data_IF_806329980368
#
_entry.id   IF_806329980368
#
_cell.length_a   1.000
_cell.length_b   1.000
_cell.length_c   1.000
_cell.angle_alpha   90.00
_cell.angle_beta   90.00
_cell.angle_gamma   90.00
#
_symmetry.space_group_name_H-M   'P 1'
#
loop_
_entity.id
_entity.type
_entity.pdbx_description
1 polymer ?
#
# COMPACT_ATOMS: atom_id res chain seq x y z
N UNK A 1 11.60 8.87 5.21
CA UNK A 1 10.85 7.11 4.51
C UNK A 1 9.70 6.57 4.88
N UNK A 2 8.82 6.44 4.64
CA UNK A 2 7.53 5.79 4.76
C UNK A 2 8.12 3.95 4.85
N UNK A 3 7.73 3.33 5.99
CA UNK A 3 7.56 1.78 5.62
C UNK A 3 6.71 1.45 6.29
N UNK A 4 5.54 0.12 5.96
CA UNK A 4 4.93 -0.70 6.04
C UNK A 4 4.87 -1.75 5.88
N UNK A 5 4.65 -3.16 6.42
CA UNK A 5 4.09 -4.37 6.16
C UNK A 5 2.78 -4.53 6.34
N UNK A 6 2.73 -5.34 4.55
CA UNK A 6 0.91 -5.81 4.62
C UNK A 6 0.44 -6.97 5.15
N UNK A 7 0.24 -7.46 6.09
CA UNK A 7 -0.33 -8.44 6.55
C UNK A 7 -1.40 -9.23 6.17
N UNK A 8 -1.66 -10.04 4.71
CA UNK A 8 -2.99 -10.72 4.10
C UNK A 8 -2.96 -11.90 4.93
N UNK A 9 -3.39 -12.08 5.35
CA UNK A 9 -3.80 -12.97 6.42
C UNK A 9 -4.78 -14.47 5.56
N UNK A 10 -5.69 -13.29 4.64
CA UNK A 10 -6.40 -14.57 3.63
C UNK A 10 -6.03 -15.39 2.85
N UNK A 11 -4.84 -14.99 2.60
CA UNK A 11 -3.66 -15.76 1.07
C UNK A 11 -2.79 -16.18 1.88
N UNK A 12 -2.20 -15.83 3.49
CA UNK A 12 -1.25 -15.64 3.88
C UNK A 12 0.15 -15.31 3.20
N UNK A 13 -0.09 -14.16 3.01
CA UNK A 13 1.13 -13.28 2.37
C UNK A 13 1.43 -12.09 3.10
N UNK A 14 2.89 -11.37 2.97
CA UNK A 14 3.26 -10.84 3.76
C UNK A 14 4.19 -9.53 2.75
N UNK A 15 3.73 -8.28 2.58
CA UNK A 15 4.55 -7.59 1.48
C UNK A 15 5.58 -6.30 2.80
N UNK A 16 6.72 -5.93 2.22
CA UNK A 16 6.95 -4.65 2.88
C UNK A 16 7.40 -3.71 1.65
N UNK A 17 6.69 -3.07 1.99
CA UNK A 17 6.31 -1.54 1.23
C UNK A 17 7.57 -0.28 1.86
N UNK A 18 8.72 -0.02 0.92
CA UNK A 18 8.95 1.04 1.13
C UNK A 18 8.67 2.49 0.27
N UNK A 19 8.59 3.57 0.89
CA UNK A 19 8.17 5.08 0.05
C UNK A 19 9.24 6.10 0.21
N UNK A 20 10.10 6.62 -0.54
CA UNK A 20 10.59 7.90 -0.27
C UNK A 20 10.80 8.99 -1.37
N UNK A 21 10.62 9.88 -0.44
CA UNK A 21 10.49 11.09 -1.69
C UNK A 21 11.59 11.24 -2.93
N UNK A 22 11.71 11.77 -3.77
CA UNK A 22 12.93 11.65 -4.42
C UNK A 22 13.39 13.42 -4.74
N UNK A 23 14.36 13.43 -5.32
CA UNK A 23 14.56 15.01 -5.26
C UNK A 23 13.97 15.92 -6.47
N UNK A 24 12.94 15.13 -7.41
CA UNK A 24 12.29 16.20 -8.35
C UNK A 24 10.64 16.14 -7.66
N UNK A 25 10.58 15.16 -6.51
CA UNK A 25 9.29 15.84 -5.77
C UNK A 25 8.30 14.54 -5.54
N UNK A 26 9.02 13.62 -6.22
CA UNK A 26 7.79 12.17 -7.27
C UNK A 26 8.29 11.13 -5.95
N UNK A 27 7.52 10.47 -5.71
CA UNK A 27 7.78 9.28 -4.53
C UNK A 27 8.18 8.05 -5.34
N UNK A 28 9.41 7.22 -4.61
CA UNK A 28 10.18 6.26 -5.18
C UNK A 28 9.26 5.23 -4.09
N UNK A 29 8.93 4.05 -5.35
CA UNK A 29 8.09 3.09 -4.27
C UNK A 29 8.83 1.69 -4.43
N UNK A 30 8.79 0.79 -3.62
CA UNK A 30 9.23 -0.37 -3.67
C UNK A 30 8.47 -1.56 -3.09
N UNK A 31 8.57 -2.60 -3.28
CA UNK A 31 7.40 -3.72 -3.09
C UNK A 31 8.54 -5.00 -2.67
N UNK A 32 8.51 -5.28 -1.42
CA UNK A 32 9.31 -6.65 -1.33
C UNK A 32 8.16 -7.48 -1.11
N UNK A 33 8.19 -8.91 -2.10
CA UNK A 33 7.00 -9.75 -2.13
C UNK A 33 6.95 -10.81 -3.07
N UNK A 34 6.48 -12.05 -2.23
CA UNK A 34 6.88 -13.41 -2.91
C UNK A 34 6.05 -13.70 -3.70
N UNK A 35 4.88 -12.77 -3.83
CA UNK A 35 3.21 -13.06 -4.25
C UNK A 35 3.28 -12.91 -5.98
N UNK A 36 3.42 -13.26 -6.46
CA UNK A 36 3.59 -13.06 -8.24
C UNK A 36 2.38 -11.85 -8.99
N UNK A 37 1.13 -12.35 -8.34
CA UNK A 37 0.09 -11.36 -8.18
C UNK A 37 0.49 -9.59 -8.51
N UNK A 38 1.33 -9.47 -6.94
CA UNK A 38 1.91 -8.31 -6.77
C UNK A 38 2.73 -7.90 -7.10
N UNK A 39 3.88 -8.83 -7.47
CA UNK A 39 4.86 -8.68 -8.39
C UNK A 39 5.02 -7.83 -9.55
N UNK A 40 3.62 -8.66 -10.16
CA UNK A 40 2.46 -7.90 -11.54
C UNK A 40 2.27 -6.67 -11.16
N UNK A 41 1.27 -6.26 -10.30
CA UNK A 41 0.69 -5.36 -10.07
C UNK A 41 1.87 -4.35 -9.45
N UNK A 42 2.74 -4.34 -9.42
CA UNK A 42 4.27 -3.35 -8.66
C UNK A 42 4.70 -3.07 -10.42
N UNK A 43 5.19 -4.20 -11.25
CA UNK A 43 5.41 -4.13 -12.26
C UNK A 43 4.88 -2.96 -13.22
N UNK A 44 3.04 -3.39 -13.11
CA UNK A 44 2.28 -2.33 -13.81
C UNK A 44 2.43 -1.07 -13.73
N UNK A 45 2.56 -1.03 -11.98
CA UNK A 45 2.26 0.77 -11.11
C UNK A 45 3.79 1.23 -11.50
N UNK A 46 4.75 0.84 -11.70
CA UNK A 46 6.29 1.00 -11.68
C UNK A 46 6.58 1.67 -10.27
N UNK A 47 7.66 1.96 -10.12
CA UNK A 47 8.67 2.17 -9.03
C UNK A 47 8.34 3.67 -8.80
N UNK A 48 7.90 4.30 -9.27
CA UNK A 48 7.59 5.87 -9.23
C UNK A 48 6.12 6.59 -9.46
N UNK A 49 5.82 7.05 -8.41
CA UNK A 49 4.87 7.73 -8.30
C UNK A 49 4.79 9.23 -7.79
N UNK A 50 3.34 10.05 -8.45
CA UNK A 50 3.57 11.31 -8.33
C UNK A 50 2.57 11.52 -6.80
N UNK A 51 2.75 12.54 -6.59
CA UNK A 51 1.80 13.17 -5.25
C UNK A 51 0.08 12.78 -5.40
N UNK A 52 0.07 13.20 -6.39
CA UNK A 52 -1.24 13.21 -6.84
C UNK A 52 -2.34 11.68 -7.35
N UNK A 53 -1.04 10.68 -7.50
CA UNK A 53 -1.26 8.74 -7.97
C UNK A 53 -1.45 8.40 -5.60
N UNK A 54 -1.45 9.09 -4.71
CA UNK A 54 -1.69 8.81 -3.68
C UNK A 54 -2.37 9.84 -2.94
N UNK A 55 -2.87 11.07 -3.26
CA UNK A 55 -3.78 11.89 -2.58
C UNK A 55 -5.24 11.95 -3.35
N UNK A 56 -5.47 11.13 -4.68
CA UNK A 56 -6.57 11.63 -4.98
C UNK A 56 -7.25 10.56 -5.66
N UNK A 57 -8.13 9.88 -5.07
CA UNK A 57 -8.76 8.51 -4.82
C UNK A 57 -8.92 8.34 -6.72
N UNK A 58 -9.99 8.88 -7.53
CA UNK A 58 -10.56 9.15 -8.55
C UNK A 58 -9.47 8.51 -9.57
N UNK A 59 -8.71 9.65 -10.02
CA UNK A 59 -7.38 9.47 -10.71
C UNK A 59 -6.05 9.29 -9.86
N UNK A 60 -6.25 8.14 -9.00
CA UNK A 60 -4.76 7.47 -8.34
C UNK A 60 -4.71 5.96 -9.38
N UNK A 61 -3.23 6.08 -9.99
CA UNK A 61 -2.66 5.20 -10.50
C UNK A 61 -2.57 4.02 -9.26
N UNK A 62 -2.25 4.10 -8.17
CA UNK A 62 -2.32 3.14 -6.95
C UNK A 62 -3.81 2.24 -7.25
N UNK A 63 -4.73 2.58 -7.29
CA UNK A 63 -6.04 1.92 -7.56
C UNK A 63 -6.64 2.13 -9.32
N UNK A 64 -6.11 2.17 -10.09
CA UNK A 64 -6.08 2.29 -11.24
C UNK A 64 -6.38 0.60 -11.91
N UNK A 65 -7.88 0.29 -12.39
CA UNK A 65 -8.10 -0.81 -12.51
C UNK A 65 -7.26 -1.79 -13.80
N UNK A 66 -6.61 -1.26 -14.58
CA UNK A 66 -5.49 -1.98 -15.34
C UNK A 66 -4.45 -1.89 -14.37
N UNK A 67 -3.69 -1.54 -13.68
CA UNK A 67 -2.64 -1.44 -12.77
C UNK A 67 -3.18 -2.36 -11.64
N UNK A 68 -4.48 -2.74 -11.52
CA UNK A 68 -4.82 -3.48 -10.28
C UNK A 68 -5.37 -4.73 -10.64
N UNK A 69 -5.48 -4.90 -12.14
CA UNK A 69 -6.35 -6.07 -12.40
C UNK A 69 -5.26 -7.61 -12.27
N UNK A 70 -4.06 -8.08 -11.60
CA UNK A 70 -3.29 -8.78 -11.25
C UNK A 70 -3.91 -9.03 -9.54
N UNK A 71 -4.06 -8.63 -9.14
CA UNK A 71 -4.85 -8.50 -7.35
C UNK A 71 -6.09 -8.33 -7.58
N UNK A 72 -6.82 -9.09 -6.39
CA UNK A 72 -8.21 -9.07 -6.08
C UNK A 72 -8.50 -8.00 -5.53
N UNK A 73 -9.52 -7.40 -5.44
CA UNK A 73 -10.15 -6.08 -4.95
C UNK A 73 -10.13 -5.82 -3.48
N UNK A 74 -9.69 -7.39 -2.84
CA UNK A 74 -9.67 -7.00 -1.24
C UNK A 74 -8.48 -7.09 -0.95
N UNK A 75 -6.84 -6.85 -2.18
CA UNK A 75 -5.78 -7.12 -1.68
C UNK A 75 -5.70 -5.85 -1.33
N UNK A 76 -4.78 -5.69 0.37
CA UNK A 76 -4.51 -4.91 0.91
C UNK A 76 -3.30 -4.17 0.88
N UNK A 77 -2.52 -4.68 -0.68
CA UNK A 77 -1.49 -3.61 -1.18
C UNK A 77 -1.17 -2.29 -1.89
N UNK A 78 -2.66 -1.78 -2.36
CA UNK A 78 -2.46 -0.74 -2.66
C UNK A 78 -3.00 0.41 -1.74
N UNK A 79 -3.70 0.05 -0.82
CA UNK A 79 -4.21 0.79 0.41
C UNK A 79 -2.41 0.66 1.68
N UNK A 80 -1.62 -0.44 1.26
CA UNK A 80 -0.47 -0.24 1.79
C UNK A 80 0.63 0.66 1.28
N UNK A 81 0.53 0.71 -0.14
CA UNK A 81 1.82 2.02 -0.66
C UNK A 81 1.23 3.24 -0.07
N UNK A 82 -0.17 3.56 -0.41
CA UNK A 82 -0.97 5.18 -0.12
C UNK A 82 -0.42 5.24 1.37
N UNK A 83 -0.68 4.20 2.37
CA UNK A 83 -0.11 4.59 3.85
C UNK A 83 1.24 4.59 3.83
N UNK A 84 2.31 3.96 2.82
CA UNK A 84 3.52 4.06 3.11
C UNK A 84 4.07 5.59 2.77
N UNK A 85 3.51 6.37 1.67
CA UNK A 85 3.58 7.21 0.60
C UNK A 85 3.01 8.36 1.65
N UNK A 86 1.76 8.27 2.59
CA UNK A 86 1.91 9.18 3.48
C UNK A 86 2.30 9.43 4.46
N UNK A 87 3.11 8.13 5.25
CA UNK A 87 3.92 8.11 6.24
C UNK A 87 5.05 9.10 5.80
N UNK A 88 5.36 8.81 4.29
CA UNK A 88 6.49 9.52 3.76
C UNK A 88 6.20 10.86 3.70
N UNK A 89 5.00 11.08 3.08
CA UNK A 89 4.69 12.80 2.91
C UNK A 89 4.43 13.66 4.22
N UNK A 90 4.12 12.89 5.71
CA UNK A 90 3.77 13.48 6.45
C UNK A 90 2.43 13.52 6.87
N UNK A 91 1.63 12.93 6.24
CA UNK A 91 0.40 13.16 6.28
C UNK A 91 -0.52 12.07 6.98
N UNK A 92 0.68 10.82 7.70
CA UNK A 92 0.20 10.19 8.42
C UNK A 92 0.81 10.55 9.71
N UNK A 93 0.67 10.61 10.71
CA UNK A 93 1.64 11.17 11.85
C UNK A 93 2.53 9.68 12.18
N UNK A 94 4.23 9.34 12.34
CA UNK A 94 4.80 8.56 12.37
C UNK A 94 4.65 8.11 13.43
N UNK A 95 4.84 9.05 14.48
CA UNK A 95 4.54 8.62 16.31
C UNK A 95 2.90 7.94 16.59
N UNK A 96 1.97 8.13 15.83
CA UNK A 96 0.50 7.62 15.93
C UNK A 96 0.41 6.09 15.32
N UNK A 97 1.01 6.07 14.01
CA UNK A 97 1.38 4.98 13.72
C UNK A 97 2.05 3.41 14.69
N UNK A 98 3.01 4.34 14.92
CA UNK A 98 3.86 3.20 15.54
C UNK A 98 3.23 3.01 16.85
N UNK A 99 2.43 4.19 17.44
CA UNK A 99 1.62 3.69 18.78
C UNK A 99 0.20 3.05 18.50
N UNK A 100 -0.48 3.22 17.19
CA UNK A 100 -1.64 2.16 17.03
C UNK A 100 -1.51 0.88 16.30
N UNK A 101 -0.08 0.97 15.79
CA UNK A 101 0.44 -0.57 15.19
C UNK A 101 -0.28 -1.19 14.01
N UNK A 102 -1.36 -0.91 13.73
CA UNK A 102 -1.97 -1.47 12.27
C UNK A 102 -3.51 -0.96 12.12
N UNK A 103 -3.98 -1.00 11.01
CA UNK A 103 -5.32 -0.65 10.40
C UNK A 103 -5.33 -2.48 9.90
N UNK A 104 -6.70 -2.84 10.33
CA UNK A 104 -6.85 -4.59 9.87
C UNK A 104 -8.81 -4.62 9.93
N UNK A 105 -8.64 -5.41 8.69
CA UNK A 105 -9.89 -6.09 8.49
C UNK A 105 -10.20 -7.42 9.31
N UNK A 106 -10.77 -7.67 10.04
CA UNK A 106 -11.32 -8.69 10.71
C UNK A 106 -12.69 -9.20 10.18
N UNK A 107 -12.38 -10.72 9.88
CA UNK A 107 -13.81 -11.51 9.83
C UNK A 107 -13.99 -12.01 10.97
N UNK A 108 -15.59 -11.63 10.76
CA UNK A 108 -16.33 -12.40 12.23
C UNK A 108 -17.09 -13.51 11.96
N UNK A 109 -16.95 -14.83 12.72
CA UNK A 109 -18.19 -15.58 12.50
C UNK A 109 -19.04 -15.28 12.87
N UNK A 110 -20.61 -16.06 12.59
CA UNK A 110 -21.47 -15.81 13.19
C UNK A 110 -21.79 -16.23 14.80
N UNK A 111 -21.50 -15.18 15.34
CA UNK A 111 -21.62 -15.01 17.13
C UNK A 111 -21.12 -14.25 17.68
N UNK A 112 -20.54 -13.16 16.83
CA UNK A 112 -18.99 -12.31 17.62
C UNK A 112 -20.21 -11.31 17.69
N UNK A 113 -20.73 -10.98 18.56
CA UNK A 113 -21.12 -9.29 19.20
C UNK A 113 -20.98 -9.25 20.54
#
# INVERSE_FOLDING_TARGET
MGTVLVDMKFCDKKHKIKVTTKEDGNLKVHIATNCDHVKEYYKNLGDSLTIEDVTNREGSRVFDPEVCSPCTITCLVPSGVVSAAWLELGMLSKSRAEQIGSNCVVFTGAGDD
#
